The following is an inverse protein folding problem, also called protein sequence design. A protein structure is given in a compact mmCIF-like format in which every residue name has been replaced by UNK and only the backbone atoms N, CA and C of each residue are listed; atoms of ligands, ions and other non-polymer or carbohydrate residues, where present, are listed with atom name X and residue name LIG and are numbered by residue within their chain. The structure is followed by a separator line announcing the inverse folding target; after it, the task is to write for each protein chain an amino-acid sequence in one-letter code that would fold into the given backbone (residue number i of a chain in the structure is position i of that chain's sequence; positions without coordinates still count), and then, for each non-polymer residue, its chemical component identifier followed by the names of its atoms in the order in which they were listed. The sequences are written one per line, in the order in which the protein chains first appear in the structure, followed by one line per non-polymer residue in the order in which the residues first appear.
data_IF_849867455310
#
_entry.id   IF_849867455310
#
_cell.length_a   1.000
_cell.length_b   1.000
_cell.length_c   1.000
_cell.angle_alpha   90.00
_cell.angle_beta   90.00
_cell.angle_gamma   90.00
#
_symmetry.space_group_name_H-M   'P 1'
#
loop_
_entity.id
_entity.type
_entity.pdbx_description
1 polymer ?
#
# COMPACT_ATOMS: atom_id res chain seq x y z
N UNK A 1 16.17 15.33 -7.59
CA UNK A 1 16.66 14.32 -8.40
C UNK A 1 16.72 13.22 -7.10
N UNK A 2 16.29 11.74 -7.96
CA UNK A 2 15.77 10.73 -7.28
C UNK A 2 17.24 9.72 -7.54
N UNK A 3 17.56 9.58 -6.23
CA UNK A 3 19.03 8.91 -5.73
C UNK A 3 18.87 7.34 -5.75
N UNK A 4 19.17 6.55 -6.78
CA UNK A 4 19.62 5.30 -6.10
C UNK A 4 20.25 4.82 -5.76
N UNK A 5 20.25 3.91 -4.51
CA UNK A 5 21.27 3.16 -4.13
C UNK A 5 20.75 1.93 -3.86
N UNK A 6 22.20 0.82 -4.97
CA UNK A 6 21.71 -0.55 -4.77
C UNK A 6 22.47 -1.13 -3.80
N UNK A 7 21.83 -2.42 -3.06
CA UNK A 7 22.54 -2.78 -1.71
C UNK A 7 22.48 -4.22 -1.93
N UNK A 8 23.31 -4.75 -1.37
CA UNK A 8 23.01 -6.58 -1.11
C UNK A 8 22.16 -6.73 -0.06
N UNK A 9 21.12 -7.77 -0.14
CA UNK A 9 20.46 -8.00 0.96
C UNK A 9 20.23 -9.42 0.71
N UNK A 10 20.65 -10.55 1.87
CA UNK A 10 20.45 -11.59 1.79
C UNK A 10 19.26 -12.01 2.73
N UNK A 11 18.12 -13.01 2.45
CA UNK A 11 17.62 -13.64 3.25
C UNK A 11 17.72 -13.44 4.81
N UNK A 12 16.49 -12.55 5.60
CA UNK A 12 16.56 -12.49 7.44
C UNK A 12 18.01 -11.41 7.33
N UNK A 13 18.44 -10.87 6.81
CA UNK A 13 19.57 -9.97 6.94
C UNK A 13 18.84 -7.96 7.04
N UNK A 14 18.58 -7.68 7.93
CA UNK A 14 18.17 -6.25 8.32
C UNK A 14 18.90 -5.08 7.78
N UNK A 15 18.26 -4.47 7.45
CA UNK A 15 18.70 -3.36 6.74
C UNK A 15 18.91 -2.05 7.39
N UNK A 16 20.02 -1.37 7.90
CA UNK A 16 20.19 -0.39 8.58
C UNK A 16 19.52 0.91 8.31
N UNK A 17 18.72 1.56 8.47
CA UNK A 17 18.54 3.30 8.33
C UNK A 17 18.93 3.77 9.14
N UNK A 18 19.20 5.38 8.47
CA UNK A 18 19.64 6.12 9.38
C UNK A 18 18.43 6.60 10.28
N UNK A 19 18.42 7.19 11.45
CA UNK A 19 17.46 7.50 12.36
C UNK A 19 16.92 9.13 12.17
N UNK A 20 17.02 9.21 11.42
CA UNK A 20 16.31 10.20 9.86
C UNK A 20 15.09 10.30 9.61
N UNK A 21 14.30 11.22 9.57
CA UNK A 21 13.00 10.89 8.81
C UNK A 21 13.32 10.96 7.26
N UNK A 22 12.89 9.84 6.10
CA UNK A 22 13.13 9.80 4.57
C UNK A 22 12.39 10.76 4.31
N UNK A 23 11.82 11.65 4.01
CA UNK A 23 11.23 13.09 3.66
C UNK A 23 11.86 14.61 3.67
N UNK A 24 11.87 14.56 5.20
CA UNK A 24 12.29 15.95 5.88
C UNK A 24 13.80 15.72 6.40
N UNK A 25 14.14 14.50 6.50
CA UNK A 25 15.60 14.75 7.49
C UNK A 25 15.51 15.50 8.74
N UNK A 26 14.52 15.18 9.60
CA UNK A 26 14.20 15.44 10.93
C UNK A 26 14.33 14.05 11.88
N UNK A 27 14.58 13.90 13.51
CA UNK A 27 14.62 12.70 13.82
C UNK A 27 13.36 12.25 13.79
N UNK A 28 13.58 10.53 13.51
CA UNK A 28 12.56 9.49 13.19
C UNK A 28 11.98 8.67 14.10
N UNK A 29 10.89 8.83 15.29
CA UNK A 29 10.60 8.15 16.11
C UNK A 29 9.93 6.80 15.70
N UNK A 30 9.01 6.76 14.33
CA UNK A 30 8.14 6.01 13.76
C UNK A 30 8.80 5.64 12.52
N UNK A 31 8.37 4.86 11.60
CA UNK A 31 8.31 4.31 11.05
C UNK A 31 7.29 3.74 9.86
N UNK A 32 7.62 3.89 8.51
CA UNK A 32 6.53 3.30 7.74
C UNK A 32 6.78 2.51 6.88
N UNK A 33 5.96 0.96 6.47
CA UNK A 33 6.19 0.03 6.32
C UNK A 33 5.99 0.16 4.35
N UNK A 34 7.02 -0.22 4.16
CA UNK A 34 7.14 -0.36 2.66
C UNK A 34 7.35 -1.63 2.08
N UNK A 35 6.08 -2.26 1.08
CA UNK A 35 5.80 -3.10 0.49
C UNK A 35 5.49 -3.36 -0.93
N UNK A 36 7.17 -4.13 -1.45
CA UNK A 36 6.45 -4.09 -2.65
C UNK A 36 6.75 -5.36 -3.27
N UNK A 37 5.97 -5.96 -4.20
CA UNK A 37 5.74 -7.64 -4.04
C UNK A 37 6.54 -7.93 -6.41
N UNK A 38 6.92 -8.82 -5.95
CA UNK A 38 7.74 -9.24 -7.41
C UNK A 38 7.60 -10.39 -7.82
N UNK A 39 6.45 -10.89 -8.40
CA UNK A 39 5.66 -12.28 -8.71
C UNK A 39 5.46 -12.66 -7.37
N UNK A 40 6.14 -14.25 -6.90
CA UNK A 40 5.08 -14.24 -5.42
C UNK A 40 5.97 -13.95 -4.33
N UNK A 41 6.90 -13.14 -4.36
CA UNK A 41 7.72 -12.50 -3.31
C UNK A 41 7.10 -11.17 -3.04
N UNK A 42 7.47 -11.08 -2.02
CA UNK A 42 6.94 -9.88 -1.03
C UNK A 42 7.72 -9.32 -0.13
N UNK A 43 8.51 -7.86 -0.44
CA UNK A 43 9.35 -7.54 0.94
C UNK A 43 8.24 -6.22 1.37
N UNK A 44 8.89 -6.50 2.82
CA UNK A 44 8.52 -5.51 3.70
C UNK A 44 9.41 -4.67 4.35
N UNK A 45 9.63 -3.74 4.44
CA UNK A 45 10.69 -2.71 4.84
C UNK A 45 10.24 -1.66 5.57
N UNK A 46 10.36 -1.54 6.43
CA UNK A 46 10.12 -0.61 7.66
C UNK A 46 10.89 0.55 7.34
N UNK A 47 10.57 1.96 7.09
CA UNK A 47 11.78 3.23 6.63
C UNK A 47 11.25 4.22 8.01
N UNK A 48 12.06 4.85 8.45
CA UNK A 48 11.88 5.30 9.29
C UNK A 48 11.05 7.19 9.03
N UNK A 49 10.37 7.45 9.70
CA UNK A 49 9.27 9.02 9.47
C UNK A 49 9.79 9.36 10.74
N UNK A 50 9.76 10.57 11.22
CA UNK A 50 8.94 11.60 11.90
C UNK A 50 7.72 11.70 12.87
N UNK A 51 7.55 12.08 13.27
CA UNK A 51 5.71 12.30 14.04
C UNK A 51 5.10 12.79 13.00
N UNK A 52 5.55 14.00 12.33
CA UNK A 52 4.48 15.15 11.66
C UNK A 52 4.36 14.43 10.59
N UNK A 53 5.80 13.33 9.78
CA UNK A 53 5.10 12.97 8.43
C UNK A 53 4.58 11.97 8.81
N UNK A 54 4.53 10.79 9.95
CA UNK A 54 3.34 9.96 10.38
C UNK A 54 2.23 10.60 10.05
N UNK A 55 2.12 11.24 11.07
CA UNK A 55 0.73 12.14 11.38
C UNK A 55 0.21 12.58 10.06
N UNK A 56 0.85 13.27 8.82
CA UNK A 56 0.13 13.48 7.86
C UNK A 56 -0.07 12.01 6.57
N UNK A 57 1.04 11.28 6.74
CA UNK A 57 0.54 9.77 6.47
C UNK A 57 -1.06 9.22 6.88
N UNK A 58 -1.37 9.83 8.43
CA UNK A 58 -2.75 9.28 8.18
C UNK A 58 -3.84 10.13 7.98
N UNK A 59 -3.56 11.56 8.21
CA UNK A 59 -4.96 12.46 7.63
C UNK A 59 -5.28 11.81 6.13
N UNK A 60 -6.44 12.08 5.97
CA UNK A 60 -7.54 12.19 5.17
C UNK A 60 -8.02 13.14 4.49
N UNK A 61 -7.88 13.31 2.91
CA UNK A 61 -8.73 14.54 2.88
C UNK A 61 -10.01 14.35 2.70
N UNK A 62 -11.15 15.49 2.66
CA UNK A 62 -12.75 15.50 2.58
C UNK A 62 -13.10 14.35 1.18
N UNK A 63 -12.20 14.23 0.66
CA UNK A 63 -12.88 13.99 -0.85
C UNK A 63 -12.11 12.65 -0.99
N UNK A 64 -11.18 12.07 -0.10
CA UNK A 64 -10.84 10.51 0.20
C UNK A 64 -12.19 10.02 0.93
N UNK A 65 -12.59 10.43 2.07
CA UNK A 65 -13.59 10.47 3.25
C UNK A 65 -14.89 10.62 2.31
N UNK A 66 -14.84 11.28 1.30
CA UNK A 66 -16.11 11.25 0.71
C UNK A 66 -16.52 9.66 -0.35
N UNK A 67 -15.55 9.95 -1.07
CA UNK A 67 -15.27 8.67 -1.67
C UNK A 67 -15.25 7.28 -1.35
N UNK A 68 -14.93 7.53 -0.01
CA UNK A 68 -14.79 6.38 1.24
C UNK A 68 -16.36 6.17 1.10
N UNK A 69 -17.06 7.05 1.81
CA UNK A 69 -18.43 7.10 2.10
C UNK A 69 -19.27 6.38 1.12
N UNK A 70 -18.88 6.48 -0.52
CA UNK A 70 -19.39 6.61 -1.70
C UNK A 70 -19.38 5.00 -2.10
N UNK A 71 -18.21 4.34 -1.96
CA UNK A 71 -17.60 3.34 -2.10
C UNK A 71 -18.59 2.45 -0.92
N UNK A 72 -18.95 2.54 0.18
CA UNK A 72 -19.91 1.48 1.09
C UNK A 72 -20.62 1.45 0.91
N UNK A 73 -21.61 2.92 0.61
CA UNK A 73 -22.80 2.79 0.41
C UNK A 73 -23.34 2.05 -0.88
N UNK A 74 -22.71 2.17 -1.99
CA UNK A 74 -22.68 1.37 -3.11
C UNK A 74 -22.41 -0.01 -3.33
N UNK A 75 -21.75 -0.50 -2.66
CA UNK A 75 -21.30 -1.48 -2.22
C UNK A 75 -22.30 -1.95 -1.42
N UNK A 76 -23.22 -1.97 -0.50
CA UNK A 76 -24.01 -2.19 0.08
C UNK A 76 -25.05 -2.29 -0.53
N UNK A 77 -25.68 -1.12 -1.40
CA UNK A 77 -26.64 -1.15 -2.22
C UNK A 77 -26.61 -2.69 -3.44
N UNK A 78 -25.80 -2.58 -4.03
CA UNK A 78 -25.39 -3.87 -4.74
C UNK A 78 -25.54 -5.11 -4.23
N UNK A 79 -24.63 -5.40 -3.16
CA UNK A 79 -24.96 -6.62 -2.52
C UNK A 79 -26.06 -6.93 -2.23
N UNK A 80 -27.35 -5.97 -1.67
CA UNK A 80 -28.67 -6.31 -1.34
C UNK A 80 -29.52 -6.57 -2.61
N UNK A 81 -28.75 -5.79 -3.79
CA UNK A 81 -29.58 -6.20 -5.02
C UNK A 81 -29.14 -7.53 -5.41
N UNK A 82 -27.63 -7.78 -5.37
CA UNK A 82 -27.13 -9.19 -5.97
C UNK A 82 -27.74 -9.93 -4.78
N UNK A 83 -28.14 -10.36 -4.04
CA UNK A 83 -28.51 -11.09 -2.87
C UNK A 83 -30.41 -11.30 -3.53
N UNK A 84 -30.69 -10.24 -3.48
CA UNK A 84 -32.76 -10.42 -3.99
C UNK A 84 -32.66 -10.91 -5.41
N UNK A 85 -31.62 -10.41 -6.28
CA UNK A 85 -31.84 -10.94 -7.36
C UNK A 85 -31.24 -12.27 -8.08
N UNK A 86 -30.16 -13.07 -7.24
CA UNK A 86 -29.75 -13.93 -6.61
C UNK A 86 -30.99 -14.72 -6.68
N UNK A 87 -31.54 -14.46 -5.37
CA UNK A 87 -32.50 -15.26 -4.61
C UNK A 87 -33.39 -15.84 -5.21
N UNK A 88 -34.14 -14.50 -6.69
CA UNK A 88 -35.22 -14.73 -7.16
C UNK A 88 -34.93 -15.23 -8.38
N UNK A 89 -33.40 -15.67 -8.82
CA UNK A 89 -33.20 -16.31 -9.87
C UNK A 89 -33.34 -17.58 -10.14
N UNK A 90 -32.95 -18.05 -8.79
CA UNK A 90 -32.31 -19.58 -8.64
C UNK A 90 -33.80 -20.14 -8.16
N UNK A 91 -33.48 -21.17 -8.92
CA UNK A 91 -34.69 -22.27 -8.97
C UNK A 91 -35.28 -22.60 -8.00
N UNK A 92 -36.46 -23.32 -7.47
CA UNK A 92 -36.98 -23.42 -5.99
C UNK A 92 -36.74 -25.00 -6.11
N UNK A 93 -36.44 -25.93 -7.03
CA UNK A 93 -35.77 -27.03 -6.48
C UNK A 93 -34.20 -27.24 -5.80
N UNK A 94 -33.41 -26.07 -5.40
CA UNK A 94 -32.71 -26.26 -5.18
C UNK A 94 -32.75 -25.82 -3.51
N UNK A 95 -32.12 -26.47 -2.48
CA UNK A 95 -32.37 -26.16 -0.88
C UNK A 95 -31.96 -24.38 -0.77
N UNK A 96 -32.83 -24.28 0.10
CA UNK A 96 -32.51 -23.18 0.55
C UNK A 96 -31.44 -22.59 1.11
N UNK A 97 -30.32 -23.37 1.75
CA UNK A 97 -29.30 -23.12 2.33
C UNK A 97 -27.97 -23.21 0.74
N UNK A 98 -28.34 -23.88 -0.32
CA UNK A 98 -27.41 -23.40 -1.34
C UNK A 98 -28.01 -22.10 -2.34
N UNK A 99 -28.78 -22.01 -2.04
CA UNK A 99 -29.21 -20.54 -2.61
C UNK A 99 -28.81 -19.43 -2.04
N UNK A 100 -29.13 -19.77 -1.23
CA UNK A 100 -28.49 -18.71 0.06
C UNK A 100 -26.42 -18.24 -0.10
N UNK A 101 -26.30 -19.57 -0.48
CA UNK A 101 -24.57 -19.04 -0.42
C UNK A 101 -24.48 -19.02 -1.39
N UNK A 102 -25.67 -19.17 -2.59
CA UNK A 102 -24.93 -18.70 -3.74
C UNK A 102 -25.50 -17.09 -3.99
N UNK A 103 -25.95 -16.77 -3.18
CA UNK A 103 -26.30 -15.45 -3.41
C UNK A 103 -25.05 -14.64 -2.42
N UNK A 104 -25.08 -15.04 -1.41
CA UNK A 104 -23.77 -14.41 -0.62
C UNK A 104 -22.87 -14.36 -1.60
N UNK A 105 -22.40 -15.60 -2.21
CA UNK A 105 -20.97 -15.41 -3.08
C UNK A 105 -20.90 -14.73 -3.88
N UNK A 106 -22.54 -14.52 -4.89
CA UNK A 106 -22.56 -13.23 -6.31
C UNK A 106 -22.37 -12.10 -5.27
N UNK A 107 -23.17 -11.82 -4.23
CA UNK A 107 -23.23 -10.38 -3.39
C UNK A 107 -21.78 -9.73 -2.87
N UNK A 108 -21.30 -11.03 -2.99
CA UNK A 108 -19.31 -10.40 -1.93
C UNK A 108 -18.81 -10.39 -3.02
N UNK A 109 -18.97 -10.91 -4.50
CA UNK A 109 -18.29 -10.79 -5.29
C UNK A 109 -18.50 -9.26 -5.59
N UNK A 110 -19.60 -8.86 -5.91
CA UNK A 110 -20.14 -7.19 -6.29
C UNK A 110 -19.39 -6.30 -5.32
N UNK A 111 -19.47 -6.75 -4.01
CA UNK A 111 -18.87 -5.93 -3.03
C UNK A 111 -17.21 -5.41 -3.51
N UNK A 112 -16.60 -6.96 -3.88
CA UNK A 112 -15.37 -6.70 -3.76
C UNK A 112 -14.55 -6.54 -5.31
N UNK A 113 -15.49 -6.11 -5.82
CA UNK A 113 -15.49 -5.41 -7.55
C UNK A 113 -15.37 -3.99 -7.11
N UNK A 114 -16.63 -3.22 -6.35
CA UNK A 114 -16.86 -1.95 -6.02
C UNK A 114 -15.78 -1.48 -5.54
N UNK A 115 -15.17 -2.02 -4.68
CA UNK A 115 -14.41 -1.78 -3.57
C UNK A 115 -13.09 -2.17 -4.30
N UNK A 116 -12.21 -2.59 -5.29
CA UNK A 116 -11.32 -2.30 -6.07
C UNK A 116 -11.34 -1.81 -7.02
N UNK A 117 -12.38 -0.68 -7.56
CA UNK A 117 -12.91 0.05 -8.43
C UNK A 117 -12.80 1.32 -7.78
N UNK A 118 -12.88 1.70 -6.38
CA UNK A 118 -12.82 2.65 -6.14
C UNK A 118 -11.42 2.92 -5.59
N UNK A 119 -10.48 1.97 -5.51
CA UNK A 119 -9.09 2.13 -4.83
C UNK A 119 -8.56 3.10 -5.74
N UNK A 120 -8.34 3.21 -6.55
CA UNK A 120 -7.61 4.21 -8.00
C UNK A 120 -7.97 5.51 -7.67
N UNK A 121 -9.25 6.04 -7.69
CA UNK A 121 -9.80 7.19 -7.15
C UNK A 121 -9.12 7.61 -5.97
N UNK A 122 -9.65 6.68 -4.69
CA UNK A 122 -9.43 7.12 -3.42
C UNK A 122 -7.92 7.46 -3.64
N UNK A 123 -7.31 6.32 -4.08
CA UNK A 123 -5.44 6.75 -3.92
C UNK A 123 -5.44 8.08 -4.64
N UNK A 124 -5.94 8.76 -5.71
CA UNK A 124 -5.65 9.67 -6.20
C UNK A 124 -6.16 11.17 -5.62
N UNK A 125 -6.99 10.65 -4.92
CA UNK A 125 -7.96 12.05 -3.70
C UNK A 125 -6.75 11.83 -2.79
N UNK A 126 -5.90 11.37 -2.32
CA UNK A 126 -4.90 11.81 -1.07
C UNK A 126 -4.46 13.28 -1.60
N UNK A 127 -4.21 13.34 0.01
CA UNK A 127 -3.12 15.00 -0.25
C UNK A 127 -2.09 14.60 -0.57
N UNK A 128 -1.90 15.91 -1.09
CA UNK A 128 -0.54 15.83 -2.15
C UNK A 128 0.29 15.85 -1.43
N UNK A 129 0.71 15.91 0.36
CA UNK A 129 1.78 16.15 1.07
C UNK A 129 2.21 13.98 1.05
N UNK A 130 0.81 13.60 1.59
CA UNK A 130 0.72 12.36 1.49
C UNK A 130 1.50 11.40 0.62
N UNK A 131 1.02 11.99 -0.55
CA UNK A 131 1.78 11.66 -2.11
C UNK A 131 3.13 11.53 -2.03
N UNK A 132 3.88 12.87 -1.44
CA UNK A 132 5.16 13.33 -1.27
C UNK A 132 6.18 12.40 -0.24
N UNK A 133 5.33 12.13 1.01
CA UNK A 133 5.78 11.10 1.73
C UNK A 133 6.34 9.76 1.32
N UNK A 134 4.96 9.21 0.39
CA UNK A 134 5.03 7.91 -0.06
C UNK A 134 6.11 7.80 -1.16
N UNK A 135 6.20 8.65 -1.97
CA UNK A 135 7.05 8.36 -2.72
C UNK A 135 8.91 9.12 -2.67
N UNK A 136 8.78 9.63 -1.53
CA UNK A 136 9.86 10.37 -1.04
C UNK A 136 10.87 8.83 -0.41
N UNK A 137 10.20 7.79 -0.90
CA UNK A 137 11.33 6.48 -0.91
C UNK A 137 10.42 5.24 -1.49
N UNK A 138 11.00 4.91 -2.63
CA UNK A 138 10.44 3.48 -3.01
C UNK A 138 11.59 2.31 -3.56
N UNK A 139 11.20 1.20 -3.13
CA UNK A 139 11.34 -0.02 -4.11
C UNK A 139 11.87 0.18 -5.60
N UNK A 140 12.82 0.76 -5.94
CA UNK A 140 13.09 0.35 -8.06
C UNK A 140 13.12 -0.83 -8.58
N UNK A 141 13.96 -2.14 -7.86
CA UNK A 141 14.19 -3.35 -7.98
C UNK A 141 14.48 -4.03 -7.22
N UNK A 142 13.57 -5.22 -6.77
CA UNK A 142 14.55 -6.09 -6.24
C UNK A 142 14.75 -8.02 -7.17
N UNK A 143 15.68 -8.12 -6.45
CA UNK A 143 16.11 -9.48 -6.66
C UNK A 143 16.38 -10.50 -5.29
N UNK A 144 16.48 -11.67 -5.53
CA UNK A 144 16.86 -12.55 -4.18
C UNK A 144 18.12 -11.60 -3.13
N UNK A 145 19.50 -11.20 -4.20
CA UNK A 145 20.61 -10.89 -3.54
C UNK A 145 20.74 -9.63 -3.27
N UNK A 146 19.75 -8.53 -3.84
CA UNK A 146 20.08 -7.40 -4.09
C UNK A 146 18.48 -6.37 -3.94
N UNK A 147 18.66 -5.39 -3.11
CA UNK A 147 17.22 -3.97 -3.65
C UNK A 147 18.31 -2.73 -3.86
N UNK A 148 17.40 -2.47 -5.08
CA UNK A 148 17.53 -0.93 -5.33
C UNK A 148 16.22 -0.14 -4.85
N UNK A 149 16.80 0.84 -4.17
CA UNK A 149 16.05 1.77 -3.43
C UNK A 149 16.33 3.03 -4.18
N UNK A 150 15.13 3.51 -4.61
CA UNK A 150 15.15 5.34 -4.77
C UNK A 150 14.93 6.45 -4.06
N UNK A 151 15.74 7.11 -3.22
CA UNK A 151 15.30 8.05 -2.77
C UNK A 151 14.95 9.65 -3.26
N UNK A 152 14.44 10.64 -2.90
CA UNK A 152 13.94 11.67 -2.91
C UNK A 152 15.08 12.50 -2.34
N UNK A 153 15.61 12.35 -1.02
CA UNK A 153 16.23 13.38 -0.19
C UNK A 153 17.80 12.75 -0.35
N UNK A 154 18.41 13.66 -0.69
CA UNK A 154 19.81 13.37 -0.96
C UNK A 154 20.86 13.35 0.52
N UNK A 155 20.43 13.75 1.29
CA UNK A 155 20.72 13.50 2.60
C UNK A 155 20.34 12.59 3.53
N UNK A 156 19.40 12.00 3.13
CA UNK A 156 19.00 10.46 3.65
C UNK A 156 19.43 9.57 2.76
N UNK A 157 19.54 9.62 1.51
CA UNK A 157 20.66 8.86 0.57
C UNK A 157 21.92 9.01 1.08
N UNK A 158 22.31 9.36 1.12
CA UNK A 158 24.17 10.07 1.36
C UNK A 158 24.77 9.15 3.01
N UNK A 159 23.49 9.52 3.82
CA UNK A 159 23.28 8.66 5.22
C UNK A 159 23.40 7.35 4.96
N UNK A 160 22.27 6.82 4.36
CA UNK A 160 21.93 5.63 4.06
C UNK A 160 23.26 4.73 3.19
N UNK A 161 23.81 5.51 2.29
CA UNK A 161 24.58 4.78 1.91
C UNK A 161 26.52 4.55 3.13
N UNK A 162 26.30 5.77 3.50
CA UNK A 162 27.49 5.64 4.45
C UNK A 162 27.10 4.43 5.46
N UNK A 163 26.36 4.39 5.57
CA UNK A 163 25.46 2.94 6.69
C UNK A 163 25.98 1.95 6.34
N UNK A 164 25.30 1.22 5.03
CA UNK A 164 25.16 0.69 4.09
C UNK A 164 26.49 0.08 3.51
N UNK A 165 28.10 0.97 3.74
CA UNK A 165 28.77 0.99 2.90
C UNK A 165 29.36 -0.26 2.53
N UNK A 166 29.36 -1.39 3.23
CA UNK A 166 30.18 -2.77 3.08
C UNK A 166 29.15 -3.41 2.34
N UNK A 167 28.11 -3.20 2.29
CA UNK A 167 26.93 -3.80 1.27
C UNK A 167 26.73 -3.53 -0.18
N UNK A 168 27.19 -1.96 -0.72
CA UNK A 168 27.01 -1.41 -1.75
C UNK A 168 27.38 -2.25 -2.99
N UNK A 169 26.10 -2.03 -3.95
CA UNK A 169 26.66 -2.61 -5.38
C UNK A 169 26.47 -1.63 -6.31
N UNK A 170 27.42 -1.92 -7.21
CA UNK A 170 27.39 -0.80 -8.39
C UNK A 170 26.15 -0.92 -9.36
N UNK A 171 25.32 -0.17 -9.33
CA UNK A 171 23.97 -0.01 -10.47
C UNK A 171 24.53 -0.50 -12.03
#
# INVERSE_FOLDING_TARGET
MTRRVKIKVRPQQSITFPGICVHCSQPAPETMTLRQRYGRITRLIDVPLCSRCAGELQRRSADEERLQKISWLVSGVLFLLGLAITLLLTPAALSFGLRLLIALLVGGGLVAAVLWGFRKPIAAAALPEKQAIREAVAIDAFSWRATTFAFENDLFADRFTELNKPRLMEI
#
